data_IF_800168132168
#
_entry.id   IF_800168132168
#
_cell.length_a   1.000
_cell.length_b   1.000
_cell.length_c   1.000
_cell.angle_alpha   90.00
_cell.angle_beta   90.00
_cell.angle_gamma   90.00
#
_symmetry.space_group_name_H-M   'P 1'
#
loop_
_entity.id
_entity.type
_entity.pdbx_description
1 polymer ?
#
# COMPACT_ATOMS: atom_id res chain seq x y z
N UNK A 1 -19.01 -9.31 1.52
CA UNK A 1 -18.92 -8.07 0.23
C UNK A 1 -18.11 -8.92 -0.54
N UNK A 2 -17.19 -8.93 -0.28
CA UNK A 2 -15.95 -9.43 -1.33
C UNK A 2 -16.52 -10.59 -1.86
N UNK A 3 -17.24 -12.08 -1.14
CA UNK A 3 -17.59 -13.15 -1.74
C UNK A 3 -18.60 -12.68 -3.16
N UNK A 4 -19.54 -11.88 -2.57
CA UNK A 4 -20.92 -10.94 -3.16
C UNK A 4 -19.75 -10.51 -4.85
N UNK A 5 -18.92 -9.91 -4.55
CA UNK A 5 -18.28 -9.31 -5.73
C UNK A 5 -17.64 -10.24 -6.92
N UNK A 6 -17.05 -11.44 -6.23
CA UNK A 6 -16.06 -12.63 -6.34
C UNK A 6 -17.04 -13.12 -7.47
N UNK A 7 -18.44 -14.02 -6.91
CA UNK A 7 -19.57 -14.19 -7.25
C UNK A 7 -19.82 -13.44 -8.70
N UNK A 8 -19.82 -12.48 -8.63
CA UNK A 8 -20.57 -11.48 -9.52
C UNK A 8 -19.65 -11.46 -11.04
N UNK A 9 -18.05 -11.38 -10.41
CA UNK A 9 -17.22 -11.52 -11.53
C UNK A 9 -17.38 -12.35 -12.45
N UNK A 10 -17.19 -13.77 -11.68
CA UNK A 10 -17.72 -15.21 -12.46
C UNK A 10 -19.32 -15.61 -13.23
N UNK A 11 -20.02 -15.00 -12.63
CA UNK A 11 -21.50 -15.03 -13.12
C UNK A 11 -21.89 -13.99 -14.23
N UNK A 12 -21.67 -12.65 -14.18
CA UNK A 12 -22.28 -12.13 -15.13
C UNK A 12 -21.52 -12.30 -16.17
N UNK A 13 -20.27 -12.84 -16.67
CA UNK A 13 -19.48 -12.85 -18.01
C UNK A 13 -20.47 -14.64 -18.30
N UNK A 14 -20.35 -15.76 -17.77
CA UNK A 14 -21.04 -16.79 -17.83
C UNK A 14 -22.60 -16.30 -18.22
N UNK A 15 -23.45 -15.62 -17.62
CA UNK A 15 -24.64 -14.97 -18.34
C UNK A 15 -24.67 -14.21 -18.99
N UNK A 16 -23.72 -13.74 -19.39
CA UNK A 16 -23.65 -12.80 -20.79
C UNK A 16 -23.27 -14.01 -21.96
N UNK A 17 -22.07 -14.88 -22.32
CA UNK A 17 -21.89 -15.98 -22.84
C UNK A 17 -23.37 -16.78 -22.97
N UNK A 18 -24.24 -17.27 -22.03
CA UNK A 18 -25.65 -17.89 -22.27
C UNK A 18 -26.03 -17.22 -22.69
N UNK A 19 -26.96 -15.73 -23.02
CA UNK A 19 -27.30 -14.93 -23.60
C UNK A 19 -27.45 -14.70 -24.81
N UNK A 20 -26.00 -15.44 -25.10
CA UNK A 20 -25.68 -15.26 -26.83
C UNK A 20 -26.23 -16.73 -27.51
N UNK A 21 -27.32 -17.21 -26.80
CA UNK A 21 -28.20 -18.51 -27.36
C UNK A 21 -29.13 -18.34 -27.25
N UNK A 22 -29.77 -17.09 -26.97
CA UNK A 22 -31.27 -16.39 -26.65
C UNK A 22 -31.42 -15.67 -27.43
N UNK A 23 -32.49 -15.23 -28.27
CA UNK A 23 -33.09 -14.27 -29.32
C UNK A 23 -32.84 -13.06 -29.30
N UNK A 24 -32.78 -12.45 -27.84
CA UNK A 24 -33.23 -11.40 -27.08
C UNK A 24 -31.73 -10.35 -26.61
N UNK A 25 -31.65 -9.88 -28.14
CA UNK A 25 -30.43 -8.93 -28.26
C UNK A 25 -30.17 -8.11 -27.09
N UNK A 26 -31.55 -7.47 -26.78
CA UNK A 26 -31.40 -6.27 -25.45
C UNK A 26 -30.59 -6.80 -24.07
N UNK A 27 -31.06 -8.29 -24.00
CA UNK A 27 -30.32 -8.62 -22.44
C UNK A 27 -28.50 -9.15 -23.01
N UNK A 28 -28.31 -9.29 -23.82
CA UNK A 28 -27.31 -9.47 -24.47
C UNK A 28 -26.31 -8.07 -24.02
N UNK A 29 -26.70 -7.08 -24.90
CA UNK A 29 -26.34 -5.69 -24.65
C UNK A 29 -25.91 -5.28 -23.40
N UNK A 30 -27.47 -5.39 -22.40
CA UNK A 30 -27.14 -5.11 -21.15
C UNK A 30 -26.07 -5.69 -20.27
N UNK A 31 -25.99 -7.33 -20.70
CA UNK A 31 -25.23 -7.85 -19.85
C UNK A 31 -23.74 -8.09 -19.77
N UNK A 32 -22.92 -7.35 -21.17
CA UNK A 32 -22.52 -6.83 -21.98
C UNK A 32 -21.56 -6.08 -21.70
N UNK A 33 -22.53 -4.93 -21.52
CA UNK A 33 -22.00 -3.54 -20.76
C UNK A 33 -21.53 -3.55 -19.19
N UNK A 34 -22.17 -4.64 -18.98
CA UNK A 34 -22.69 -4.53 -17.13
C UNK A 34 -21.66 -5.87 -16.58
N UNK A 35 -20.99 -6.75 -17.92
CA UNK A 35 -19.72 -7.07 -17.11
C UNK A 35 -18.57 -6.20 -17.89
N UNK A 36 -18.31 -5.69 -18.81
CA UNK A 36 -17.17 -4.96 -19.21
C UNK A 36 -17.27 -3.57 -17.78
N UNK A 37 -18.28 -3.05 -17.78
CA UNK A 37 -18.05 -2.24 -16.34
C UNK A 37 -17.69 -2.01 -15.01
N UNK A 38 -18.15 -3.89 -14.97
CA UNK A 38 -17.66 -4.46 -13.53
C UNK A 38 -16.01 -4.94 -13.79
N UNK A 39 -15.32 -5.17 -14.91
CA UNK A 39 -14.00 -5.41 -14.98
C UNK A 39 -13.67 -3.70 -14.66
N UNK A 40 -14.09 -2.64 -15.26
CA UNK A 40 -13.16 -1.35 -14.89
C UNK A 40 -13.20 -0.63 -13.53
N UNK A 41 -14.02 -1.19 -12.43
CA UNK A 41 -14.77 -0.41 -11.75
C UNK A 41 -13.74 -2.02 -10.71
N UNK A 42 -13.80 -2.91 -10.54
CA UNK A 42 -12.42 -3.74 -9.98
C UNK A 42 -11.21 -3.30 -10.12
N UNK A 43 -10.54 -3.04 -11.58
CA UNK A 43 -9.70 -2.43 -11.72
C UNK A 43 -9.20 -1.48 -11.14
N UNK A 44 -10.32 -0.32 -11.03
CA UNK A 44 -10.02 1.20 -10.52
C UNK A 44 -9.61 0.53 -9.06
N UNK A 45 -10.46 0.02 -8.27
CA UNK A 45 -10.61 -0.43 -6.96
C UNK A 45 -9.20 -1.13 -6.47
N UNK A 46 -8.84 -1.96 -7.76
CA UNK A 46 -7.52 -2.30 -6.73
C UNK A 46 -6.46 -1.74 -7.00
N UNK A 47 -6.48 -1.34 -7.61
CA UNK A 47 -5.35 0.29 -8.09
C UNK A 47 -5.34 1.19 -7.04
N UNK A 48 -6.68 1.53 -6.87
CA UNK A 48 -6.26 2.75 -5.44
C UNK A 48 -6.27 1.73 -4.35
N UNK A 49 -6.86 0.48 -3.95
CA UNK A 49 -6.09 0.04 -2.52
C UNK A 49 -4.69 0.10 -2.45
N UNK A 50 -4.13 -0.56 -3.91
CA UNK A 50 -2.57 -0.52 -3.83
C UNK A 50 -1.92 0.57 -3.82
N UNK A 51 -2.52 1.92 -4.04
CA UNK A 51 -1.91 3.54 -4.29
C UNK A 51 -1.72 3.26 -2.91
N UNK A 52 -3.15 3.11 -1.82
CA UNK A 52 -3.44 3.40 -0.42
C UNK A 52 -2.86 2.59 0.57
N UNK A 53 -2.49 1.28 -0.07
CA UNK A 53 -1.35 0.66 0.97
C UNK A 53 -0.49 1.20 0.72
N UNK A 54 0.39 1.12 -0.32
CA UNK A 54 1.75 2.06 -0.45
C UNK A 54 2.34 3.18 0.36
N UNK A 55 0.86 4.52 0.60
CA UNK A 55 0.78 5.46 0.67
C UNK A 55 0.81 5.44 2.13
N UNK A 56 -0.18 4.33 2.47
CA UNK A 56 -0.03 4.08 4.43
C UNK A 56 1.18 3.68 4.94
N UNK A 57 1.97 2.74 3.97
CA UNK A 57 3.24 1.78 4.33
C UNK A 57 4.41 3.35 4.12
N UNK A 58 4.74 3.99 3.24
CA UNK A 58 5.71 4.88 3.30
C UNK A 58 5.19 5.94 4.18
N UNK A 59 4.28 6.20 4.63
CA UNK A 59 3.89 7.48 4.96
C UNK A 59 4.24 6.82 6.87
N UNK A 60 3.94 5.71 7.03
CA UNK A 60 4.06 4.86 8.39
C UNK A 60 5.90 4.80 8.66
N UNK A 61 6.90 4.72 7.56
CA UNK A 61 7.92 4.23 7.58
C UNK A 61 8.46 5.79 7.77
N UNK A 62 8.07 6.64 6.83
CA UNK A 62 8.68 8.02 6.99
C UNK A 62 8.19 8.82 8.28
N UNK A 63 7.02 8.78 8.87
CA UNK A 63 6.39 8.85 10.38
C UNK A 63 7.65 8.32 10.87
N UNK A 64 8.10 7.09 11.59
CA UNK A 64 8.67 6.40 12.44
C UNK A 64 10.53 6.63 11.98
N UNK A 65 10.70 7.44 11.15
CA UNK A 65 12.32 8.06 10.33
C UNK A 65 12.81 9.14 11.03
N UNK A 66 10.97 10.05 10.98
CA UNK A 66 11.39 11.49 11.56
C UNK A 66 11.41 11.30 12.78
N UNK A 67 10.45 10.80 13.65
CA UNK A 67 10.35 10.32 14.95
C UNK A 67 12.03 10.63 15.83
N UNK A 68 12.42 8.87 15.07
CA UNK A 68 13.32 8.32 15.93
C UNK A 68 14.48 8.99 15.87
N UNK A 69 14.54 9.96 14.81
CA UNK A 69 15.87 10.57 14.32
C UNK A 69 15.72 12.26 15.22
N UNK A 70 14.48 12.72 15.31
CA UNK A 70 14.20 13.74 16.63
C UNK A 70 14.51 13.15 17.67
N UNK A 71 14.11 12.11 18.35
CA UNK A 71 13.87 11.67 19.82
C UNK A 71 15.30 11.47 20.06
N UNK A 72 16.47 11.35 19.16
CA UNK A 72 17.54 11.03 19.54
C UNK A 72 18.75 12.05 19.29
N UNK A 73 18.56 13.06 18.22
CA UNK A 73 19.01 14.33 18.55
C UNK A 73 18.45 15.51 19.62
N UNK A 74 17.14 14.89 20.18
CA UNK A 74 16.43 15.79 20.99
C UNK A 74 17.38 15.51 22.78
N UNK A 75 18.22 14.12 22.21
CA UNK A 75 19.14 13.39 23.63
C UNK A 75 20.09 13.68 22.87
N UNK A 76 20.68 14.24 21.96
CA UNK A 76 22.20 14.85 21.92
C UNK A 76 22.78 13.78 21.44
N UNK A 77 22.41 12.44 20.92
CA UNK A 77 22.69 11.35 20.44
C UNK A 77 23.33 11.90 19.07
N UNK A 78 23.69 12.90 18.63
CA UNK A 78 23.67 13.13 16.98
C UNK A 78 24.62 12.29 16.42
N UNK A 79 25.93 11.84 17.06
CA UNK A 79 26.63 10.74 16.33
C UNK A 79 26.15 9.89 15.75
N UNK A 80 25.28 9.73 17.33
CA UNK A 80 24.82 8.05 16.74
C UNK A 80 23.88 8.10 15.32
N UNK A 81 22.90 9.31 15.67
CA UNK A 81 21.74 9.26 14.37
C UNK A 81 22.65 9.91 12.84
N UNK A 82 23.68 10.18 13.18
CA UNK A 82 24.65 10.38 11.81
C UNK A 82 25.21 9.14 11.53
N UNK A 83 25.45 8.05 12.16
CA UNK A 83 26.04 6.91 11.60
C UNK A 83 24.89 5.99 11.18
N UNK A 84 24.05 5.85 11.90
CA UNK A 84 22.58 5.20 11.72
C UNK A 84 22.02 5.46 10.27
N UNK A 85 21.90 6.81 10.07
CA UNK A 85 21.63 7.70 8.78
C UNK A 85 22.51 7.35 7.54
N UNK A 86 24.01 7.30 7.69
CA UNK A 86 24.67 7.08 6.78
C UNK A 86 24.50 5.31 6.43
N UNK A 87 24.11 4.04 7.00
CA UNK A 87 23.72 2.77 6.91
C UNK A 87 22.83 2.88 6.53
N UNK A 88 21.45 3.69 6.71
CA UNK A 88 20.23 3.59 5.96
C UNK A 88 20.60 4.46 4.52
N UNK A 89 21.16 4.99 4.43
CA UNK A 89 21.85 5.64 2.91
C UNK A 89 22.10 4.87 2.22
N UNK A 90 23.03 4.03 3.00
CA UNK A 90 24.21 2.94 1.85
C UNK A 90 23.23 1.87 1.21
N UNK A 91 22.78 1.42 2.58
CA UNK A 91 21.36 0.37 1.97
C UNK A 91 20.16 1.04 1.05
N UNK A 92 19.90 1.81 1.03
CA UNK A 92 18.69 2.51 0.08
C UNK A 92 18.89 2.87 -0.91
N UNK A 93 18.94 1.72 -1.70
CA UNK A 93 19.01 1.98 -3.37
C UNK A 93 18.15 1.65 -4.06
N UNK A 94 16.80 2.21 -3.58
CA UNK A 94 15.21 2.08 -4.71
C UNK A 94 15.92 2.14 -6.23
N UNK A 95 15.21 1.41 -6.91
CA UNK A 95 15.65 1.20 -8.58
C UNK A 95 14.04 1.38 -9.17
N UNK A 96 13.74 1.20 -10.49
CA UNK A 96 12.25 1.17 -11.21
C UNK A 96 11.67 0.20 -10.90
N UNK A 97 11.99 -0.86 -10.38
CA UNK A 97 11.74 -2.72 -10.40
C UNK A 97 11.83 -2.88 -8.62
N UNK A 98 12.67 -1.82 -7.40
CA UNK A 98 12.61 -2.44 -6.48
C UNK A 98 12.50 -1.17 -5.53
N UNK A 99 11.45 -1.40 -4.85
CA UNK A 99 11.41 0.09 -3.71
C UNK A 99 12.40 -0.36 -2.54
N UNK A 100 13.25 -0.84 -2.76
CA UNK A 100 14.55 -1.52 -1.31
C UNK A 100 13.94 -1.87 -0.31
N UNK A 101 12.61 -1.86 -0.14
CA UNK A 101 12.36 -2.24 1.52
C UNK A 101 12.01 -1.41 2.42
N UNK A 102 11.63 0.06 1.99
CA UNK A 102 12.21 1.01 2.56
C UNK A 102 11.69 1.06 3.99
N UNK A 103 10.44 0.01 4.61
CA UNK A 103 9.88 0.00 5.95
C UNK A 103 11.10 -0.88 6.77
N UNK A 104 11.19 -1.66 6.15
CA UNK A 104 12.41 -2.76 6.59
C UNK A 104 13.67 -1.95 7.09
N UNK A 105 14.19 -0.92 6.21
CA UNK A 105 15.46 -0.08 6.28
C UNK A 105 15.11 0.82 7.61
N UNK A 106 13.81 1.72 7.54
CA UNK A 106 13.65 2.46 8.25
C UNK A 106 13.44 1.73 10.12
N UNK A 107 12.80 0.78 9.96
CA UNK A 107 12.58 -0.37 11.14
C UNK A 107 13.86 -0.53 11.68
N UNK A 108 14.54 -1.37 10.92
CA UNK A 108 16.28 -1.58 11.24
C UNK A 108 16.91 0.03 11.59
N UNK A 109 16.59 0.98 11.03
CA UNK A 109 17.22 2.22 11.82
C UNK A 109 16.34 2.66 12.82
N UNK A 110 15.63 2.05 13.08
CA UNK A 110 14.83 2.58 14.50
C UNK A 110 15.12 1.65 15.75
N UNK A 111 15.53 0.35 15.19
CA UNK A 111 15.74 -0.72 16.17
C UNK A 111 17.04 0.01 16.47
N UNK A 112 17.91 0.09 15.72
CA UNK A 112 19.78 0.51 16.03
C UNK A 112 19.69 1.81 16.42
N UNK A 113 18.96 2.58 16.73
CA UNK A 113 18.84 4.08 17.83
C UNK A 113 18.21 3.77 18.90
N UNK A 114 17.59 2.09 19.00
CA UNK A 114 17.15 2.13 20.39
C UNK A 114 16.00 2.75 20.94
N UNK A 115 14.78 3.31 19.95
CA UNK A 115 13.83 4.03 20.12
C UNK A 115 12.63 2.96 20.14
N UNK A 116 12.61 3.01 21.68
CA UNK A 116 10.93 2.15 22.11
C UNK A 116 9.93 2.74 21.33
N UNK A 117 8.85 1.81 20.45
CA UNK A 117 7.47 2.46 19.88
C UNK A 117 6.83 3.54 20.51
N UNK A 118 7.53 3.51 22.18
CA UNK A 118 6.06 3.95 23.19
C UNK A 118 6.92 5.59 22.79
N UNK A 119 7.71 5.33 22.64
CA UNK A 119 8.60 7.00 22.76
C UNK A 119 8.11 7.68 21.28
N UNK A 120 7.88 6.96 20.52
CA UNK A 120 6.97 7.17 18.69
C UNK A 120 6.04 7.51 19.16
N UNK A 121 5.02 7.21 19.41
CA UNK A 121 4.03 7.40 20.06
C UNK A 121 3.11 9.00 20.63
N UNK A 122 4.53 9.21 21.64
CA UNK A 122 4.32 10.22 22.26
C UNK A 122 4.58 11.17 21.63
N UNK A 123 5.67 11.14 20.22
CA UNK A 123 5.50 12.64 19.75
C UNK A 123 4.53 12.50 18.63
N UNK A 124 4.05 11.64 17.97
CA UNK A 124 3.14 11.36 17.15
C UNK A 124 1.63 12.34 17.99
N UNK A 125 1.29 12.86 18.69
CA UNK A 125 0.16 13.23 19.52
C UNK A 125 0.00 14.70 19.65
N UNK A 126 0.06 15.64 18.86
CA UNK A 126 0.06 17.25 19.41
C UNK A 126 -0.21 17.81 20.75
#
# INVERSE_FOLDING_TARGET
>A
MIYVVAILVVILPVAWLGSEFQDRRGVRIVLGVLSLSLSFVIAISVGSLQTLNYNAWYGGASSDLISATLVQLDAGEVEKVRSELKVLQEKYRPTYENRADYDDLVRQYVNALGVSEESLRQKSDP
#
